data_IF_599286029619
#
_entry.id   IF_599286029619
#
_cell.length_a   1.000
_cell.length_b   1.000
_cell.length_c   1.000
_cell.angle_alpha   90.00
_cell.angle_beta   90.00
_cell.angle_gamma   90.00
#
_symmetry.space_group_name_H-M   'P 1'
#
loop_
_entity.id
_entity.type
_entity.pdbx_description
1 polymer ?
#
# COMPACT_ATOMS: atom_id res chain seq x y z
N UNK A 1 -9.66 -23.22 -3.29
CA UNK A 1 -8.15 -23.39 -2.82
C UNK A 1 -7.30 -24.54 -3.64
N UNK A 2 -7.29 -25.49 -4.53
CA UNK A 2 -6.01 -25.81 -4.96
C UNK A 2 -5.40 -24.83 -5.89
N UNK A 3 -5.93 -24.09 -6.80
CA UNK A 3 -5.05 -23.20 -7.43
C UNK A 3 -4.04 -22.66 -6.41
N UNK A 4 -4.70 -21.50 -5.66
CA UNK A 4 -3.90 -20.51 -4.62
C UNK A 4 -2.86 -21.69 -3.36
N UNK A 5 -2.92 -22.40 -3.15
CA UNK A 5 -2.17 -23.74 -2.41
C UNK A 5 -0.74 -24.08 -3.67
N UNK A 6 -1.27 -24.46 -4.36
CA UNK A 6 0.06 -24.73 -5.75
C UNK A 6 1.23 -23.44 -6.21
N UNK A 7 0.26 -22.27 -6.09
CA UNK A 7 0.47 -20.86 -6.06
C UNK A 7 1.73 -20.42 -4.92
N UNK A 8 1.26 -20.58 -3.53
CA UNK A 8 1.95 -20.89 -2.83
C UNK A 8 3.13 -21.73 -2.48
N UNK A 9 3.48 -22.76 -2.61
CA UNK A 9 3.97 -24.00 -2.96
C UNK A 9 5.35 -23.41 -3.88
N UNK A 10 4.54 -22.83 -4.96
CA UNK A 10 5.68 -22.63 -6.17
C UNK A 10 6.54 -21.08 -5.57
N UNK A 11 6.09 -20.64 -4.47
CA UNK A 11 6.72 -19.74 -4.18
C UNK A 11 6.08 -18.01 -4.30
N UNK A 12 4.60 -18.35 -4.53
CA UNK A 12 3.68 -16.79 -3.90
C UNK A 12 3.73 -16.43 -3.11
N UNK A 13 4.47 -15.08 -2.93
CA UNK A 13 4.57 -14.51 -1.46
C UNK A 13 3.59 -13.68 -1.14
N UNK A 14 2.99 -12.55 -2.25
CA UNK A 14 2.21 -11.53 -2.61
C UNK A 14 1.27 -11.66 -3.74
N UNK A 15 0.23 -11.25 -3.37
CA UNK A 15 -1.32 -11.62 -4.17
C UNK A 15 -1.94 -9.89 -4.56
N UNK A 16 -2.05 -9.27 -6.12
CA UNK A 16 -2.37 -8.16 -6.17
C UNK A 16 -4.01 -8.52 -6.77
N UNK A 17 -4.88 -8.66 -5.48
CA UNK A 17 -6.20 -8.70 -5.39
C UNK A 17 -7.27 -7.30 -6.13
N UNK A 18 -7.53 -7.26 -7.80
CA UNK A 18 -8.57 -6.39 -7.87
C UNK A 18 -9.81 -6.01 -6.48
N UNK A 19 -10.26 -4.84 -6.39
CA UNK A 19 -10.71 -4.91 -5.42
C UNK A 19 -11.94 -3.43 -5.33
N UNK A 20 -12.64 -3.12 -5.95
CA UNK A 20 -13.20 -1.99 -6.58
C UNK A 20 -14.30 -1.46 -5.83
N UNK A 21 -14.82 -2.17 -4.59
CA UNK A 21 -15.12 -0.87 -3.40
C UNK A 21 -16.19 -2.27 -2.43
N UNK A 22 -16.50 -1.59 -1.39
CA UNK A 22 -16.91 -2.42 -0.58
C UNK A 22 -18.43 -2.89 -0.96
N UNK A 23 -18.72 -4.14 -0.94
CA UNK A 23 -20.27 -4.64 -1.12
C UNK A 23 -20.71 -5.22 -2.45
N UNK A 24 -21.48 -5.75 -2.99
CA UNK A 24 -21.65 -6.03 -4.23
C UNK A 24 -22.47 -5.37 -5.15
N UNK A 25 -22.78 -4.05 -4.49
CA UNK A 25 -22.96 -2.66 -5.46
C UNK A 25 -22.15 -2.43 -6.49
N UNK A 26 -21.18 -1.69 -5.06
CA UNK A 26 -19.95 -1.48 -5.71
C UNK A 26 -18.83 -2.44 -6.92
N UNK A 27 -19.23 -3.20 -7.32
CA UNK A 27 -19.07 -4.25 -7.79
C UNK A 27 -19.61 -4.83 -8.66
N UNK A 28 -20.83 -4.20 -9.19
CA UNK A 28 -21.82 -4.65 -10.19
C UNK A 28 -21.40 -3.92 -11.54
N UNK A 29 -20.57 -3.33 -11.83
CA UNK A 29 -19.70 -3.15 -13.35
C UNK A 29 -19.09 -4.18 -13.70
N UNK A 30 -18.65 -5.19 -12.62
CA UNK A 30 -18.02 -6.45 -13.26
C UNK A 30 -19.14 -7.49 -13.98
N UNK A 31 -20.53 -7.45 -13.99
CA UNK A 31 -21.10 -8.21 -14.50
C UNK A 31 -21.17 -9.60 -13.72
N UNK A 32 -20.40 -9.47 -12.25
CA UNK A 32 -20.82 -10.58 -11.58
C UNK A 32 -21.40 -10.32 -10.05
N UNK A 33 -22.81 -11.02 -10.10
CA UNK A 33 -23.73 -10.45 -9.12
C UNK A 33 -22.94 -10.68 -7.57
N UNK A 34 -22.15 -11.09 -7.10
CA UNK A 34 -21.96 -11.74 -6.16
C UNK A 34 -20.71 -11.42 -5.78
N UNK A 35 -19.94 -10.98 -6.54
CA UNK A 35 -18.34 -10.87 -6.90
C UNK A 35 -17.35 -10.34 -6.00
N UNK A 36 -18.05 -9.54 -4.54
CA UNK A 36 -17.90 -8.83 -3.46
C UNK A 36 -17.48 -10.28 -2.17
N UNK A 37 -18.45 -10.86 -2.08
CA UNK A 37 -18.17 -12.61 -1.60
C UNK A 37 -17.40 -13.48 -2.00
N UNK A 38 -17.44 -13.53 -3.36
CA UNK A 38 -16.08 -14.20 -4.13
C UNK A 38 -15.08 -13.71 -3.50
N UNK A 39 -14.24 -12.07 -3.95
CA UNK A 39 -13.40 -11.49 -3.50
C UNK A 39 -13.31 -11.47 -1.51
N UNK A 40 -14.22 -12.17 -0.81
CA UNK A 40 -13.87 -12.00 0.84
C UNK A 40 -13.35 -13.61 0.73
N UNK A 41 -13.76 -14.61 -0.30
CA UNK A 41 -13.59 -15.96 0.47
C UNK A 41 -12.25 -15.92 -0.45
N UNK A 42 -11.98 -15.16 -1.51
CA UNK A 42 -10.84 -15.09 -2.38
C UNK A 42 -9.50 -14.95 -0.64
N UNK A 43 -9.69 -13.60 -0.33
CA UNK A 43 -8.88 -13.15 1.17
C UNK A 43 -8.34 -14.04 2.12
N UNK A 44 -9.38 -14.72 2.33
CA UNK A 44 -9.61 -15.84 3.44
C UNK A 44 -8.77 -17.08 2.94
N UNK A 45 -8.71 -17.44 1.91
CA UNK A 45 -8.38 -18.81 0.88
C UNK A 45 -6.47 -18.14 0.65
N UNK A 46 -6.47 -16.97 0.79
CA UNK A 46 -4.98 -16.26 0.42
C UNK A 46 -4.38 -16.48 1.82
N UNK A 47 -4.99 -15.92 3.02
CA UNK A 47 -4.50 -15.95 4.24
C UNK A 47 -3.95 -17.11 4.75
N UNK A 48 -5.11 -18.45 4.33
CA UNK A 48 -4.74 -19.53 4.62
C UNK A 48 -3.75 -20.19 4.26
N UNK A 49 -3.35 -20.28 3.15
CA UNK A 49 -2.17 -20.28 2.18
C UNK A 49 -0.75 -19.56 3.01
N UNK A 50 -0.89 -18.38 3.58
CA UNK A 50 0.02 -17.98 3.59
C UNK A 50 0.72 -16.97 2.34
N UNK A 51 -0.13 -16.00 2.12
CA UNK A 51 -0.43 -15.49 0.93
C UNK A 51 -0.44 -13.60 1.54
N UNK A 52 0.56 -12.98 1.28
CA UNK A 52 -0.31 -11.52 1.36
C UNK A 52 -1.00 -10.88 0.71
N UNK A 53 -1.31 -9.92 1.01
CA UNK A 53 -2.65 -9.10 -0.06
C UNK A 53 -2.25 -7.85 -0.49
N UNK A 54 -2.24 -7.28 -1.46
CA UNK A 54 -2.76 -6.21 -1.44
C UNK A 54 -3.85 -5.78 -2.67
N UNK A 55 -4.67 -5.03 -1.90
CA UNK A 55 -5.90 -4.57 -2.50
C UNK A 55 -6.02 -3.88 -3.50
N UNK A 56 -6.20 -3.61 -5.05
CA UNK A 56 -5.98 -3.08 -5.81
C UNK A 56 -7.42 -2.55 -6.58
N UNK A 57 -7.09 -1.10 -6.52
CA UNK A 57 -8.70 -0.32 -6.83
C UNK A 57 -8.34 0.87 -7.94
N UNK A 58 -8.91 0.74 -9.00
CA UNK A 58 -8.88 2.01 -10.04
C UNK A 58 -9.92 2.92 -9.57
N UNK A 59 -8.86 4.15 -9.47
CA UNK A 59 -10.13 5.36 -8.72
C UNK A 59 -10.34 6.01 -9.93
N UNK A 60 -11.90 6.35 -10.20
CA UNK A 60 -12.18 7.85 -11.20
C UNK A 60 -12.71 8.18 -10.31
N UNK A 61 -13.00 9.70 -10.64
CA UNK A 61 -13.44 10.68 -10.06
C UNK A 61 -14.94 10.65 -10.76
N UNK A 62 -15.78 11.14 -9.64
CA UNK A 62 -17.30 11.14 -9.21
C UNK A 62 -17.89 10.33 -9.84
N UNK A 63 -17.28 8.56 -9.61
CA UNK A 63 -17.62 7.16 -10.06
C UNK A 63 -17.42 6.41 -8.83
N UNK A 64 -15.95 6.32 -7.92
CA UNK A 64 -16.27 5.67 -7.06
C UNK A 64 -15.09 6.02 -6.19
N UNK A 65 -14.74 7.37 -6.18
CA UNK A 65 -13.76 7.84 -5.14
C UNK A 65 -13.97 7.91 -3.79
N UNK A 66 -15.94 7.52 -3.43
CA UNK A 66 -16.48 7.56 -2.33
C UNK A 66 -15.97 6.04 -1.40
N UNK A 67 -15.70 5.44 -2.42
CA UNK A 67 -15.14 3.64 -2.32
C UNK A 67 -13.61 3.94 -1.34
N UNK A 68 -12.53 4.73 -1.38
CA UNK A 68 -11.89 5.41 -0.69
C UNK A 68 -11.29 4.82 0.62
N UNK A 69 -11.88 5.57 1.62
CA UNK A 69 -12.11 5.34 2.40
C UNK A 69 -12.76 3.88 3.15
N UNK A 70 -13.73 3.47 2.92
CA UNK A 70 -14.29 2.72 3.08
C UNK A 70 -13.60 1.21 2.82
N UNK A 71 -12.43 1.25 1.50
CA UNK A 71 -11.75 0.26 1.29
C UNK A 71 -10.90 0.50 2.51
N UNK A 72 -9.77 1.75 2.82
CA UNK A 72 -9.14 1.65 3.85
C UNK A 72 -9.24 1.49 5.28
N UNK A 73 -10.80 1.72 5.88
CA UNK A 73 -11.07 1.07 6.61
C UNK A 73 -11.06 -0.36 6.43
N UNK A 74 -11.40 -1.19 5.36
CA UNK A 74 -11.57 -2.63 5.82
C UNK A 74 -10.35 -3.32 5.28
N UNK A 75 -9.41 -2.71 5.07
CA UNK A 75 -7.81 -2.83 5.18
C UNK A 75 -6.94 -2.93 6.62
N UNK A 76 -8.06 -1.42 7.20
CA UNK A 76 -6.85 -1.28 8.86
C UNK A 76 -8.01 -2.67 9.70
N UNK A 77 -8.87 -3.00 9.68
CA UNK A 77 -9.66 -3.84 10.48
C UNK A 77 -9.58 -5.17 9.92
N UNK A 78 -8.38 -5.41 8.95
CA UNK A 78 -7.48 -6.59 8.43
C UNK A 78 -6.20 -6.77 8.12
N UNK A 79 -6.41 -5.98 9.43
CA UNK A 79 -4.73 -5.83 8.98
C UNK A 79 -3.04 -7.69 9.31
N UNK A 80 -3.84 -8.31 9.67
CA UNK A 80 -3.26 -9.72 9.63
C UNK A 80 -3.62 -10.59 8.17
N UNK A 81 -4.48 -10.15 7.00
CA UNK A 81 -4.49 -10.45 5.59
C UNK A 81 -4.30 -9.42 4.61
N UNK A 82 -4.26 -8.12 4.82
CA UNK A 82 -3.70 -7.15 4.04
C UNK A 82 -2.62 -6.21 3.96
N UNK A 83 -1.93 -6.72 3.62
CA UNK A 83 -0.59 -5.87 3.71
C UNK A 83 -0.44 -3.98 3.22
N UNK A 84 -1.30 -3.87 1.98
CA UNK A 84 -1.17 -2.89 1.79
C UNK A 84 -2.46 -2.69 0.61
N UNK A 85 -3.30 -1.10 0.35
CA UNK A 85 -3.71 -0.63 -0.63
C UNK A 85 -3.06 -0.18 -1.76
N UNK A 86 -3.35 -0.46 -3.01
CA UNK A 86 -3.13 0.26 -4.12
C UNK A 86 -4.07 1.07 -5.06
N UNK A 87 -4.59 2.66 -4.37
CA UNK A 87 -5.11 2.87 -5.30
C UNK A 87 -4.41 3.67 -7.00
N UNK A 88 -5.05 3.46 -8.19
CA UNK A 88 -4.67 3.59 -9.27
C UNK A 88 -5.39 4.62 -10.07
N UNK A 89 -5.19 5.80 -9.55
CA UNK A 89 -5.68 6.80 -10.39
C UNK A 89 -5.75 6.55 -12.62
N UNK A 90 -7.29 6.73 -12.44
CA UNK A 90 -7.72 6.14 -13.81
C UNK A 90 -6.78 6.39 -15.00
N UNK A 91 -6.10 5.79 -16.17
CA UNK A 91 -5.87 6.32 -17.37
C UNK A 91 -7.08 6.17 -18.37
N UNK A 92 -7.03 7.46 -18.83
CA UNK A 92 -7.68 7.42 -20.62
C UNK A 92 -6.98 7.15 -21.53
N UNK A 93 -6.48 5.88 -21.94
CA UNK A 93 -6.01 4.69 -22.62
C UNK A 93 -6.54 3.87 -23.40
N UNK A 94 -6.33 3.37 -24.37
CA UNK A 94 -7.02 2.01 -24.63
C UNK A 94 -8.28 2.47 -25.16
N UNK A 95 -9.50 1.44 -24.62
CA UNK A 95 -10.75 1.61 -24.20
C UNK A 95 -11.30 2.88 -24.22
N UNK A 96 -10.73 3.72 -23.25
CA UNK A 96 -11.41 5.01 -22.73
C UNK A 96 -10.60 6.16 -23.67
N UNK A 97 -10.14 5.94 -24.62
CA UNK A 97 -9.42 7.01 -25.24
C UNK A 97 -10.21 7.89 -25.61
N UNK A 98 -11.58 7.44 -26.26
CA UNK A 98 -12.15 8.08 -26.90
C UNK A 98 -13.58 8.88 -26.45
N UNK A 99 -13.23 8.83 -25.22
CA UNK A 99 -14.19 9.55 -24.43
C UNK A 99 -13.99 11.35 -24.78
N UNK A 100 -14.79 12.00 -24.33
CA UNK A 100 -15.14 13.44 -24.58
C UNK A 100 -14.19 14.08 -23.92
N UNK A 101 -13.63 15.11 -24.18
CA UNK A 101 -12.88 16.48 -23.02
C UNK A 101 -13.22 16.56 -21.92
N UNK A 102 -14.78 16.81 -21.72
CA UNK A 102 -15.11 16.75 -20.74
C UNK A 102 -15.57 15.86 -19.67
N UNK A 103 -15.81 15.08 -20.18
CA UNK A 103 -15.73 13.63 -19.68
C UNK A 103 -14.38 13.53 -18.70
N UNK A 104 -13.57 13.61 -19.61
CA UNK A 104 -12.25 13.08 -18.71
C UNK A 104 -11.63 14.54 -17.81
N UNK A 105 -11.87 15.65 -18.04
CA UNK A 105 -11.64 16.22 -16.88
C UNK A 105 -12.83 16.23 -15.73
N UNK A 106 -13.91 15.58 -16.03
CA UNK A 106 -14.42 15.26 -15.02
C UNK A 106 -14.50 13.98 -14.24
N UNK A 107 -13.71 13.12 -14.79
CA UNK A 107 -13.50 11.90 -14.21
C UNK A 107 -12.13 11.48 -13.88
N UNK A 108 -11.25 12.96 -13.73
CA UNK A 108 -9.68 12.40 -14.19
C UNK A 108 -9.44 12.64 -12.65
N UNK A 109 -8.77 11.78 -11.80
CA UNK A 109 -8.01 12.00 -10.63
C UNK A 109 -6.96 11.77 -10.37
N UNK A 110 -6.26 12.30 -9.48
CA UNK A 110 -4.73 12.43 -9.35
C UNK A 110 -4.31 12.15 -7.91
N UNK A 111 -3.05 12.20 -7.73
CA UNK A 111 -2.59 11.55 -6.21
C UNK A 111 -2.85 12.50 -4.98
N UNK A 112 -2.94 13.79 -5.60
CA UNK A 112 -3.53 15.09 -4.59
C UNK A 112 -5.22 14.93 -4.20
N UNK A 113 -5.97 14.44 -4.97
CA UNK A 113 -7.13 14.19 -4.94
C UNK A 113 -7.50 12.54 -3.97
N UNK A 114 -6.39 11.88 -4.17
CA UNK A 114 -6.71 10.88 -3.52
C UNK A 114 -5.99 10.79 -1.79
N UNK A 115 -5.13 11.87 -1.95
CA UNK A 115 -4.59 12.16 -0.10
C UNK A 115 -5.44 12.64 0.15
N UNK A 116 -6.42 13.88 -0.41
CA UNK A 116 -7.45 14.53 0.28
C UNK A 116 -8.61 14.01 0.32
N UNK A 117 -9.05 12.67 -0.54
CA UNK A 117 -10.24 11.92 -0.08
C UNK A 117 -9.55 10.46 1.13
N UNK A 118 -8.47 10.43 1.19
CA UNK A 118 -8.06 9.77 2.34
C UNK A 118 -8.16 10.66 3.71
N UNK A 119 -7.58 11.66 3.88
CA UNK A 119 -8.09 12.57 5.04
C UNK A 119 -9.63 12.38 4.77
N UNK A 120 -10.35 12.96 4.29
CA UNK A 120 -11.54 13.30 4.57
C UNK A 120 -12.53 12.19 5.04
N UNK A 121 -12.23 11.23 4.39
CA UNK A 121 -13.03 9.77 4.79
C UNK A 121 -12.80 9.27 5.40
N UNK A 122 -11.14 8.76 5.74
CA UNK A 122 -10.49 7.75 7.27
C UNK A 122 -10.18 8.90 8.18
N UNK A 123 -10.17 10.29 8.26
CA UNK A 123 -9.30 11.18 9.02
C UNK A 123 -7.70 10.84 9.94
N UNK A 124 -7.14 11.51 10.34
CA UNK A 124 -5.83 11.34 10.76
C UNK A 124 -4.80 11.64 10.06
N UNK A 125 -4.64 10.92 8.85
CA UNK A 125 -4.15 11.11 7.62
C UNK A 125 -3.49 12.40 7.07
N UNK A 126 -2.83 13.27 7.34
CA UNK A 126 -2.99 14.75 6.80
C UNK A 126 -2.26 14.79 5.48
N UNK A 127 -2.66 15.33 4.07
CA UNK A 127 -2.53 15.35 2.71
C UNK A 127 -0.63 16.01 2.88
N UNK A 128 -0.76 16.86 3.23
CA UNK A 128 0.70 17.39 3.10
C UNK A 128 1.76 17.41 4.17
N UNK A 129 1.37 15.77 5.37
CA UNK A 129 2.54 15.45 6.28
C UNK A 129 2.71 14.55 6.07
N UNK A 130 1.68 13.54 5.67
CA UNK A 130 1.91 11.75 5.54
C UNK A 130 2.00 10.86 4.72
N UNK A 131 2.14 11.76 2.80
CA UNK A 131 2.54 11.28 2.18
C UNK A 131 3.86 11.35 1.47
N UNK A 132 4.40 10.31 1.12
CA UNK A 132 6.00 10.30 0.11
C UNK A 132 5.88 9.83 -0.75
N UNK A 133 7.15 9.97 -1.66
CA UNK A 133 7.36 9.50 -3.08
C UNK A 133 7.55 8.18 -2.85
N UNK A 134 6.84 7.12 -3.41
CA UNK A 134 7.21 5.45 -3.24
C UNK A 134 8.26 5.33 -3.60
N UNK A 135 9.56 5.80 -4.16
CA UNK A 135 10.70 6.13 -4.34
C UNK A 135 11.42 5.63 -3.01
N UNK A 136 11.15 6.51 -2.25
CA UNK A 136 11.64 6.31 -0.50
C UNK A 136 11.60 4.51 -0.36
N UNK A 137 10.92 4.01 -0.64
CA UNK A 137 10.81 2.45 -0.54
C UNK A 137 12.12 1.65 -0.29
N UNK A 138 12.73 2.36 -1.59
CA UNK A 138 14.80 1.41 -2.16
C UNK A 138 15.30 1.27 -0.69
N UNK A 139 15.37 2.22 0.40
CA UNK A 139 16.41 2.37 1.23
C UNK A 139 15.98 1.28 2.40
N UNK A 140 14.48 1.21 2.45
CA UNK A 140 13.87 0.16 3.35
C UNK A 140 14.26 -1.22 2.82
N UNK A 141 14.11 -1.72 1.52
CA UNK A 141 13.89 -3.06 0.94
C UNK A 141 15.83 -3.20 0.97
N UNK A 142 16.84 -1.86 1.01
CA UNK A 142 17.69 -2.27 0.75
C UNK A 142 18.60 -2.71 2.06
N UNK A 143 17.94 -1.95 3.68
CA UNK A 143 17.70 -2.88 4.89
C UNK A 143 17.49 -4.19 5.19
N UNK A 144 16.69 -4.29 4.55
CA UNK A 144 15.65 -5.64 4.88
C UNK A 144 16.61 -6.78 4.16
N UNK A 145 17.15 -6.22 3.05
CA UNK A 145 18.28 -7.36 2.54
C UNK A 145 19.30 -7.69 3.36
N UNK A 146 20.36 -6.48 3.86
CA UNK A 146 21.03 -6.23 4.48
C UNK A 146 20.86 -7.20 5.91
N UNK A 147 19.80 -6.83 6.17
CA UNK A 147 19.33 -7.99 7.89
C UNK A 147 18.93 -9.37 7.47
N UNK A 148 17.99 -9.85 6.54
CA UNK A 148 18.17 -10.96 5.91
C UNK A 148 18.74 -11.69 5.04
N UNK A 149 19.77 -11.12 4.56
CA UNK A 149 20.82 -11.77 3.60
C UNK A 149 20.36 -11.71 2.28
N UNK A 150 21.28 -12.18 1.23
CA UNK A 150 21.33 -12.13 0.02
C UNK A 150 20.30 -13.20 -0.47
N UNK A 151 20.05 -14.09 -0.30
CA UNK A 151 18.64 -14.96 -0.47
C UNK A 151 16.77 -14.03 -0.15
N UNK A 152 17.39 -12.83 0.56
CA UNK A 152 16.06 -12.20 0.99
C UNK A 152 14.82 -11.57 -0.51
N UNK A 153 15.58 -11.52 -1.47
CA UNK A 153 15.35 -10.52 -2.97
C UNK A 153 14.61 -9.08 -2.64
N UNK A 154 14.43 -8.74 -1.43
CA UNK A 154 13.26 -7.31 -1.06
C UNK A 154 13.70 -6.10 -2.12
N UNK A 155 15.80 -6.07 -2.06
CA UNK A 155 16.36 -4.85 -2.84
C UNK A 155 15.82 -4.61 -4.32
N UNK A 156 14.82 -5.78 -4.57
CA UNK A 156 14.24 -6.00 -6.18
C UNK A 156 12.52 -5.14 -6.00
N UNK A 157 12.54 -4.55 -4.99
CA UNK A 157 11.57 -3.79 -4.75
C UNK A 157 11.61 -2.49 -4.87
N UNK A 158 12.80 -1.87 -5.41
CA UNK A 158 13.46 -0.49 -6.25
C UNK A 158 12.27 0.27 -6.53
N UNK A 159 12.11 1.62 -6.45
CA UNK A 159 10.76 2.12 -7.64
C UNK A 159 12.17 3.25 -8.26
N UNK A 160 12.47 3.04 -9.32
CA UNK A 160 12.92 3.56 -9.85
C UNK A 160 12.45 4.89 -10.70
N UNK A 161 10.97 4.80 -10.33
CA UNK A 161 9.50 6.05 -10.67
C UNK A 161 10.46 7.16 -10.36
N UNK A 162 9.53 7.94 -11.34
CA UNK A 162 9.72 10.16 -11.17
C UNK A 162 9.39 10.01 -9.38
N UNK A 163 9.41 10.84 -8.34
CA UNK A 163 8.78 11.07 -7.53
C UNK A 163 7.40 11.27 -7.51
N UNK A 164 7.10 11.55 -8.67
CA UNK A 164 5.51 12.26 -8.72
C UNK A 164 4.88 10.75 -9.99
N UNK A 165 5.21 9.55 -9.60
CA UNK A 165 4.43 8.92 -10.39
C UNK A 165 3.90 8.31 -9.42
N UNK A 166 3.97 7.73 -8.04
CA UNK A 166 3.61 7.29 -6.62
C UNK A 166 4.04 8.35 -5.83
N UNK A 167 2.77 8.34 -4.75
CA UNK A 167 3.14 8.38 -3.34
C UNK A 167 2.30 6.97 -1.92
N UNK A 168 2.84 7.64 -1.16
CA UNK A 168 2.53 6.12 -0.26
C UNK A 168 2.60 7.14 1.34
N UNK A 169 1.81 6.11 2.33
CA UNK A 169 1.76 6.83 3.79
C UNK A 169 1.90 5.12 4.42
N UNK A 170 2.43 5.25 5.53
CA UNK A 170 2.28 3.81 6.52
C UNK A 170 1.20 4.14 7.39
N UNK A 171 0.48 3.20 7.86
CA UNK A 171 0.07 3.32 9.30
C UNK A 171 0.32 2.43 10.32
N UNK A 172 0.36 2.92 11.50
CA UNK A 172 0.72 1.42 12.32
C UNK A 172 -0.27 1.41 13.03
N UNK A 173 -1.00 -0.31 13.25
CA UNK A 173 -2.35 -0.81 14.05
C UNK A 173 -2.06 -1.38 14.77
N UNK A 174 -2.61 -1.43 16.19
CA UNK A 174 -2.63 -2.73 16.75
C UNK A 174 -3.51 -3.56 16.52
N UNK A 175 -3.11 -4.54 16.63
CA UNK A 175 -3.89 -5.61 15.79
C UNK A 175 -4.85 -6.41 16.64
N UNK A 176 -5.11 -6.01 18.11
CA UNK A 176 -5.69 -6.63 19.15
C UNK A 176 -6.98 -5.24 19.51
N UNK A 177 -6.87 -4.53 19.78
CA UNK A 177 -7.60 -2.90 19.68
C UNK A 177 -7.98 -2.59 18.88
N UNK A 178 -7.53 -3.00 17.33
CA UNK A 178 -7.87 -2.20 16.29
C UNK A 178 -7.27 -0.69 16.27
N UNK A 179 -6.87 0.24 16.99
CA UNK A 179 -6.29 1.40 17.34
C UNK A 179 -5.19 1.63 16.17
N UNK A 180 -5.19 2.62 15.48
CA UNK A 180 -4.26 3.01 14.37
C UNK A 180 -3.58 4.63 14.86
N UNK A 181 -2.52 4.85 14.17
CA UNK A 181 -2.18 5.95 13.79
C UNK A 181 -1.27 6.13 12.34
N UNK A 182 -0.96 7.06 11.91
CA UNK A 182 0.05 7.41 10.77
C UNK A 182 1.26 7.42 11.24
N UNK A 183 2.47 6.82 10.84
CA UNK A 183 3.76 6.75 10.94
C UNK A 183 4.43 7.86 10.92
N UNK A 184 4.18 8.39 10.11
CA UNK A 184 4.46 10.22 10.06
C UNK A 184 4.26 11.26 10.90
N UNK A 185 2.94 10.70 11.88
CA UNK A 185 2.40 11.56 13.03
C UNK A 185 3.92 11.50 13.67
N UNK A 186 4.37 10.73 14.18
CA UNK A 186 5.15 9.92 15.13
C UNK A 186 6.67 9.68 14.76
N UNK A 187 7.05 9.74 13.95
CA UNK A 187 8.46 9.56 12.63
C UNK A 187 8.47 10.42 11.66
N UNK A 188 10.10 11.36 11.56
CA UNK A 188 10.35 11.83 10.81
C UNK A 188 10.90 11.06 9.66
N UNK A 189 10.23 10.34 8.65
CA UNK A 189 10.07 9.69 7.72
C UNK A 189 11.86 10.48 6.50
N UNK A 190 12.08 11.50 6.51
CA UNK A 190 12.99 12.07 5.93
C UNK A 190 14.42 11.82 6.99
N UNK A 191 14.20 12.06 7.75
CA UNK A 191 15.23 11.84 8.65
C UNK A 191 15.68 10.49 8.75
N UNK A 192 14.86 9.48 8.94
CA UNK A 192 14.88 8.17 9.18
C UNK A 192 15.33 7.25 7.68
N UNK A 193 14.98 7.59 6.70
CA UNK A 193 14.87 6.49 5.66
C UNK A 193 16.89 7.25 5.27
N UNK A 194 17.32 8.84 5.21
CA UNK A 194 18.73 9.46 5.76
C UNK A 194 19.33 8.23 6.65
N UNK A 195 19.16 8.24 7.81
CA UNK A 195 19.82 7.64 8.44
C UNK A 195 20.49 6.24 8.05
N UNK A 196 18.91 5.45 7.76
CA UNK A 196 18.61 3.83 7.54
C UNK A 196 19.71 3.76 6.05
N UNK A 197 19.98 4.22 5.53
CA UNK A 197 20.73 4.58 3.83
C UNK A 197 22.29 4.63 4.86
N UNK A 198 22.64 5.38 5.73
CA UNK A 198 23.69 5.59 5.69
C UNK A 198 24.26 4.01 7.00
N UNK A 199 23.18 3.30 7.45
CA UNK A 199 23.56 2.11 8.18
C UNK A 199 23.72 0.98 6.73
N UNK A 200 22.85 1.30 6.22
CA UNK A 200 23.17 0.10 4.69
C UNK A 200 24.47 0.37 4.34
N UNK A 201 25.06 1.66 4.10
CA UNK A 201 25.98 1.87 2.95
C UNK A 201 27.47 1.38 4.16
N UNK A 202 26.74 1.76 5.31
CA UNK A 202 28.11 1.28 6.34
C UNK A 202 28.75 -0.41 6.44
N UNK A 203 27.97 -1.25 5.90
CA UNK A 203 28.02 -2.75 5.24
C UNK A 203 28.45 -3.37 6.74
N UNK A 204 28.30 -2.96 7.97
CA UNK A 204 29.27 -3.20 9.63
C UNK A 204 28.59 -4.88 9.92
N UNK A 205 27.89 -5.63 9.36
CA UNK A 205 27.34 -6.77 9.81
C UNK A 205 25.83 -6.28 10.68
N UNK A 206 25.09 -7.77 10.53
CA UNK A 206 23.34 -7.29 10.95
C UNK A 206 23.66 -7.05 12.12
N UNK A 207 24.24 -7.57 13.29
CA UNK A 207 23.94 -7.24 14.54
C UNK A 207 24.27 -5.65 14.63
N UNK A 208 25.34 -5.14 14.14
CA UNK A 208 25.40 -3.90 14.68
C UNK A 208 24.40 -2.41 13.64
N UNK A 209 23.94 -3.42 12.50
CA UNK A 209 23.17 -2.76 11.62
C UNK A 209 21.83 -2.72 12.23
N UNK A 210 21.55 -3.79 12.97
CA UNK A 210 20.29 -3.34 13.93
C UNK A 210 20.08 -2.56 14.89
N UNK A 211 21.14 -2.63 15.80
CA UNK A 211 21.60 -1.68 16.31
C UNK A 211 21.42 -0.05 16.51
N UNK A 212 22.42 0.21 15.02
CA UNK A 212 22.35 1.65 14.54
C UNK A 212 20.43 1.92 13.92
N UNK A 213 20.22 0.79 13.48
CA UNK A 213 18.76 1.23 13.16
C UNK A 213 17.75 1.76 14.45
N UNK A 214 17.66 0.76 15.73
CA UNK A 214 17.16 1.28 16.44
C UNK A 214 17.57 2.36 17.34
N UNK A 215 19.07 2.79 17.20
CA UNK A 215 19.43 4.33 17.44
C UNK A 215 18.78 5.12 16.15
N UNK A 216 18.59 5.24 14.98
CA UNK A 216 17.84 5.68 14.17
C UNK A 216 16.58 6.10 14.18
N UNK A 217 15.84 5.09 15.16
CA UNK A 217 14.17 5.18 15.17
C UNK A 217 14.10 5.87 16.44
N UNK A 218 14.44 5.36 17.19
CA UNK A 218 14.76 7.30 18.60
C UNK A 218 14.99 8.10 18.40
N UNK A 219 16.06 8.51 17.22
CA UNK A 219 16.32 9.56 17.01
C UNK A 219 15.63 10.48 16.21
N UNK A 220 14.50 9.77 15.54
CA UNK A 220 13.11 10.48 14.05
C UNK A 220 11.96 10.11 14.95
N UNK A 221 12.36 9.74 16.09
CA UNK A 221 10.96 9.46 16.98
C UNK A 221 10.58 10.93 17.80
N UNK A 222 9.45 11.42 17.53
CA UNK A 222 8.58 13.22 17.84
C UNK A 222 7.56 12.34 18.78
N UNK A 223 6.88 12.28 19.94
CA UNK A 223 5.78 12.01 20.25
C UNK A 223 4.64 13.19 19.85
#
# INVERSE_FOLDING_TARGET
MGVIRAAAEAGLRLAYLQFDGIGNAANSHRAVGNLFDVKLRAIENMHEAGIEIVLVTTIVNNVNNDQVGPIVKFAMENPDKIAFVSFQPVSFTGRDEDISDERRKHQRYTLSHMAIDVSNQVGAIEPTRDWFPISLISPFADFADLMHGPEAQWGQMSCGCHPNCGVGTAVMINKQTKEWAPVPKFLNIPGLVKDMQGVTDSARGKKFSGFMMALALLKNYHP
#
